data_IF_403917925620
#
_entry.id   IF_403917925620
#
_cell.length_a   1.000
_cell.length_b   1.000
_cell.length_c   1.000
_cell.angle_alpha   90.00
_cell.angle_beta   90.00
_cell.angle_gamma   90.00
#
_symmetry.space_group_name_H-M   'P 1'
#
loop_
_entity.id
_entity.type
_entity.pdbx_description
1 polymer ?
#
# COMPACT_ATOMS: atom_id res chain seq x y z
N UNK A 1 -3.72 10.99 23.26
CA UNK A 1 -4.36 11.27 21.44
C UNK A 1 -4.09 11.36 20.47
N UNK A 2 -3.04 12.61 20.28
CA UNK A 2 -2.15 12.86 18.90
C UNK A 2 -1.57 11.98 18.48
N UNK A 3 -0.90 10.99 19.22
CA UNK A 3 0.07 9.74 18.16
C UNK A 3 -0.59 8.97 17.22
N UNK A 4 -1.99 8.66 17.67
CA UNK A 4 -3.47 7.71 17.27
C UNK A 4 -3.62 8.25 16.08
N UNK A 5 -3.19 9.83 16.36
CA UNK A 5 -4.26 10.68 14.71
C UNK A 5 -2.53 11.00 13.69
N UNK A 6 -1.43 10.83 14.18
CA UNK A 6 -0.50 11.19 13.18
C UNK A 6 0.03 9.32 12.77
N UNK A 7 -0.19 8.48 13.78
CA UNK A 7 -0.46 6.73 13.06
C UNK A 7 -1.55 6.35 11.85
N UNK A 8 -3.01 7.32 12.29
CA UNK A 8 -4.22 7.34 10.92
C UNK A 8 -3.27 8.09 9.69
N UNK A 9 -2.74 8.62 9.53
CA UNK A 9 -2.12 9.84 8.83
C UNK A 9 -1.32 8.86 7.99
N UNK A 10 -0.20 8.23 8.89
CA UNK A 10 0.84 7.52 7.77
C UNK A 10 0.39 6.48 6.93
N UNK A 11 -0.65 5.89 7.74
CA UNK A 11 -1.07 4.49 7.37
C UNK A 11 -1.86 4.67 6.01
N UNK A 12 -2.63 6.26 6.14
CA UNK A 12 -3.65 6.39 4.99
C UNK A 12 -2.23 7.05 3.70
N UNK A 13 -1.74 8.17 3.76
CA UNK A 13 -0.66 8.36 2.87
C UNK A 13 0.15 7.06 2.26
N UNK A 14 1.11 5.77 3.19
CA UNK A 14 1.64 5.05 2.40
C UNK A 14 0.00 4.29 1.72
N UNK A 15 -0.80 3.66 1.81
CA UNK A 15 -1.53 3.00 1.19
C UNK A 15 -1.71 4.00 0.23
N UNK A 16 -2.20 5.17 -0.22
CA UNK A 16 -1.93 6.55 -2.09
C UNK A 16 -1.06 5.64 -2.23
N UNK A 17 0.49 5.87 -1.67
CA UNK A 17 1.61 5.90 -2.41
C UNK A 17 1.96 4.38 -2.58
N UNK A 18 1.77 3.45 -2.14
CA UNK A 18 1.29 2.26 -2.65
C UNK A 18 0.60 1.72 -3.84
N UNK A 19 -0.64 2.34 -3.88
CA UNK A 19 -1.69 2.24 -4.74
C UNK A 19 -1.10 2.96 -6.37
N UNK A 20 -0.18 4.14 -5.97
CA UNK A 20 0.24 4.95 -7.01
C UNK A 20 1.57 3.90 -7.39
N UNK A 21 2.51 3.58 -6.98
CA UNK A 21 3.38 2.86 -6.89
C UNK A 21 2.93 1.30 -7.73
N UNK A 22 1.83 1.03 -7.27
CA UNK A 22 1.26 -0.52 -8.48
C UNK A 22 0.84 0.25 -9.71
N UNK A 23 -0.08 1.40 -9.61
CA UNK A 23 -0.67 1.73 -10.71
C UNK A 23 0.28 1.93 -12.07
N UNK A 24 2.20 2.08 -11.89
CA UNK A 24 2.84 2.56 -12.52
C UNK A 24 3.58 1.14 -13.14
N UNK A 25 2.47 -0.35 -12.43
CA UNK A 25 3.60 -1.19 -13.24
C UNK A 25 2.18 -1.25 -14.41
N UNK A 26 2.83 -1.18 -16.08
CA UNK A 26 1.81 -1.60 -16.81
C UNK A 26 1.24 -3.16 -16.92
N UNK A 27 0.29 -3.91 -15.67
CA UNK A 27 -0.24 -4.75 -15.85
C UNK A 27 -1.05 -5.40 -17.10
N UNK A 28 -1.42 -4.72 -18.21
CA UNK A 28 -2.01 -4.94 -19.66
C UNK A 28 -1.02 -5.89 -20.17
N UNK A 29 0.66 -5.36 -20.04
CA UNK A 29 1.50 -6.95 -20.72
C UNK A 29 1.79 -7.88 -20.04
N UNK A 30 1.37 -8.13 -18.81
CA UNK A 30 1.94 -8.83 -17.77
C UNK A 30 0.06 -9.87 -17.48
N UNK A 31 -0.71 -9.61 -17.91
CA UNK A 31 -2.42 -10.23 -17.53
C UNK A 31 -2.30 -11.06 -19.09
N UNK A 32 -2.59 -12.35 -18.83
CA UNK A 32 -3.95 -13.11 -19.90
C UNK A 32 -4.81 -12.88 -19.88
N UNK A 33 -5.23 -12.22 -20.84
CA UNK A 33 -6.76 -11.94 -21.30
C UNK A 33 -8.05 -12.53 -20.19
N UNK A 34 -7.94 -14.19 -20.11
CA UNK A 34 -8.57 -15.10 -19.50
C UNK A 34 -8.73 -14.87 -17.79
N UNK A 35 -8.00 -14.03 -16.92
CA UNK A 35 -8.34 -13.74 -15.48
C UNK A 35 -8.10 -12.50 -14.66
N UNK A 36 -8.83 -11.75 -15.24
CA UNK A 36 -8.63 -10.39 -15.35
C UNK A 36 -9.23 -9.80 -13.81
N UNK A 37 -10.05 -10.66 -13.36
CA UNK A 37 -10.82 -10.65 -11.78
C UNK A 37 -9.84 -11.21 -11.09
N UNK A 38 -9.02 -12.18 -11.15
CA UNK A 38 -8.24 -12.76 -9.94
C UNK A 38 -7.53 -11.92 -9.83
N UNK A 39 -6.95 -11.36 -11.13
CA UNK A 39 -5.67 -10.11 -10.90
C UNK A 39 -5.97 -9.15 -10.34
N UNK A 40 -6.99 -8.46 -10.41
CA UNK A 40 -7.67 -7.15 -9.66
C UNK A 40 -7.34 -7.32 -8.35
N UNK A 41 -7.93 -8.56 -7.92
CA UNK A 41 -8.14 -8.75 -6.38
C UNK A 41 -6.79 -9.06 -5.93
N UNK A 42 -6.01 -10.08 -6.40
CA UNK A 42 -4.49 -10.13 -5.80
C UNK A 42 -4.02 -8.71 -6.06
N UNK A 43 -4.19 -7.67 -7.04
CA UNK A 43 -3.36 -6.38 -7.01
C UNK A 43 -3.90 -5.47 -5.68
N UNK A 44 -5.24 -5.57 -5.68
CA UNK A 44 -5.58 -4.98 -4.65
C UNK A 44 -5.55 -5.55 -3.17
N UNK A 45 -5.15 -6.36 -2.81
CA UNK A 45 -4.92 -7.24 -1.64
C UNK A 45 -3.03 -7.13 -1.37
N UNK A 46 -2.26 -7.08 -2.43
CA UNK A 46 -0.65 -6.79 -2.71
C UNK A 46 -0.43 -4.84 -2.32
N UNK A 47 -1.64 -3.81 -2.78
CA UNK A 47 -1.13 -2.60 -2.40
C UNK A 47 -1.90 -2.68 -1.00
N UNK A 48 -2.77 -3.42 -0.46
CA UNK A 48 -2.97 -3.02 1.07
C UNK A 48 -1.69 -3.10 1.73
N UNK A 49 -1.51 -5.05 1.21
CA UNK A 49 0.06 -5.62 2.28
C UNK A 49 1.19 -4.64 1.98
N UNK A 50 1.66 -4.26 0.90
CA UNK A 50 2.34 -3.00 0.59
C UNK A 50 2.34 -1.63 1.58
N UNK A 51 1.29 -1.36 1.62
CA UNK A 51 0.73 0.23 2.18
C UNK A 51 0.49 -0.09 3.55
N UNK A 52 0.20 -1.21 4.29
CA UNK A 52 0.29 -1.32 5.68
C UNK A 52 1.65 -1.74 6.15
N UNK A 53 2.44 -2.28 5.41
CA UNK A 53 3.58 -3.02 5.71
C UNK A 53 4.68 -1.29 5.91
N UNK A 54 4.66 -0.82 4.56
CA UNK A 54 5.66 0.88 4.43
C UNK A 54 4.92 2.17 5.72
N UNK A 55 3.80 1.68 5.92
CA UNK A 55 2.97 2.39 6.95
C UNK A 55 3.73 1.91 8.29
N UNK A 56 3.62 0.64 8.71
CA UNK A 56 4.30 0.00 9.93
C UNK A 56 5.88 0.75 9.61
N UNK A 57 7.03 0.25 9.07
CA UNK A 57 7.84 0.69 8.79
C UNK A 57 8.39 2.34 8.80
N UNK A 58 7.22 3.45 8.61
CA UNK A 58 7.47 4.95 8.95
C UNK A 58 7.67 5.14 10.40
N UNK A 59 6.58 4.36 10.68
CA UNK A 59 6.11 4.43 12.32
C UNK A 59 7.18 3.72 13.43
N UNK A 60 7.74 2.95 13.35
CA UNK A 60 8.19 2.19 13.68
C UNK A 60 9.65 2.79 13.68
N UNK A 61 10.09 3.70 12.58
CA UNK A 61 11.23 4.93 12.30
C UNK A 61 10.94 5.93 13.17
N UNK A 62 9.45 6.64 13.28
CA UNK A 62 9.34 7.80 13.74
C UNK A 62 9.23 7.51 15.24
N UNK A 63 8.96 6.15 15.82
CA UNK A 63 8.57 5.74 17.04
C UNK A 63 9.80 5.41 17.98
N UNK A 64 11.09 4.82 17.03
CA UNK A 64 12.93 5.19 17.36
C UNK A 64 12.96 6.40 17.37
N UNK A 65 12.97 7.79 17.17
CA UNK A 65 13.47 8.52 16.88
C UNK A 65 12.51 9.53 18.54
N UNK A 66 11.43 9.06 18.73
CA UNK A 66 10.89 9.93 19.94
C UNK A 66 10.98 9.34 21.43
#
# INVERSE_FOLDING_TARGET
MSYQVIKMIVYVVSVMLSMWSLSCFNFDNVIRKAKVREFYLFFLIASLCLGYLLGSFILEFTTIHF
#
